data_IF_731874197419
#
_entry.id   IF_731874197419
#
_cell.length_a   1.000
_cell.length_b   1.000
_cell.length_c   1.000
_cell.angle_alpha   90.00
_cell.angle_beta   90.00
_cell.angle_gamma   90.00
#
_symmetry.space_group_name_H-M   'P 1'
#
loop_
_entity.id
_entity.type
_entity.pdbx_description
1 polymer ?
#
# COMPACT_ATOMS: atom_id res chain seq x y z
N UNK A 1 -36.06 3.13 7.87
CA UNK A 1 -35.01 3.62 7.19
C UNK A 1 -33.66 3.87 8.11
N UNK A 2 -32.75 3.10 8.32
CA UNK A 2 -31.78 3.61 9.63
C UNK A 2 -30.46 4.09 8.33
N UNK A 3 -30.39 5.65 8.77
CA UNK A 3 -29.40 6.75 8.20
C UNK A 3 -28.25 6.07 8.09
N UNK A 4 -27.46 5.74 7.48
CA UNK A 4 -26.02 5.03 7.29
C UNK A 4 -25.08 6.70 8.09
N UNK A 5 -24.96 6.61 8.86
CA UNK A 5 -23.68 7.58 9.73
C UNK A 5 -22.48 7.60 8.34
N UNK A 6 -22.65 8.52 7.38
CA UNK A 6 -21.30 8.72 6.69
C UNK A 6 -20.07 9.20 7.22
N UNK A 7 -19.36 8.01 7.46
CA UNK A 7 -17.98 8.16 8.44
C UNK A 7 -17.23 9.17 6.97
N UNK A 8 -17.07 10.21 7.35
CA UNK A 8 -16.18 11.08 6.98
C UNK A 8 -14.81 10.44 7.00
N UNK A 9 -14.26 10.16 6.17
CA UNK A 9 -12.85 9.56 6.06
C UNK A 9 -11.31 10.70 6.60
N UNK A 10 -11.04 10.22 7.85
CA UNK A 10 -9.50 11.87 8.10
C UNK A 10 -8.25 10.98 7.40
N UNK A 11 -7.88 12.29 6.59
CA UNK A 11 -6.16 12.38 6.31
C UNK A 11 -5.76 12.89 6.93
N UNK A 12 -3.93 12.89 7.16
CA UNK A 12 -3.22 14.03 7.60
C UNK A 12 -2.28 13.98 6.71
N UNK A 13 -1.81 15.28 6.13
CA UNK A 13 -0.71 15.83 5.29
C UNK A 13 0.65 16.61 6.15
N UNK A 14 1.35 16.07 6.33
CA UNK A 14 2.82 16.21 6.31
C UNK A 14 3.42 16.74 5.20
N UNK A 15 3.47 18.24 5.27
CA UNK A 15 4.07 19.08 4.15
C UNK A 15 4.29 20.47 5.11
N UNK A 16 5.56 20.75 4.62
CA UNK A 16 6.24 22.35 4.90
C UNK A 16 5.66 23.09 4.24
N UNK A 17 5.66 23.51 2.77
CA UNK A 17 5.31 24.07 1.80
C UNK A 17 3.63 24.41 2.10
N UNK A 18 3.38 25.43 2.41
CA UNK A 18 1.56 25.72 2.57
C UNK A 18 0.97 26.04 1.56
N UNK A 19 1.59 26.39 0.36
CA UNK A 19 0.86 26.45 -0.97
C UNK A 19 0.40 25.11 -1.09
N UNK A 20 1.20 24.01 -1.31
CA UNK A 20 0.92 23.05 -1.69
C UNK A 20 0.37 22.04 -0.51
N UNK A 21 0.21 22.14 0.62
CA UNK A 21 -0.88 21.38 1.54
C UNK A 21 -2.22 21.67 1.69
N UNK A 22 -2.08 23.16 1.41
CA UNK A 22 -3.30 23.76 1.46
C UNK A 22 -3.98 23.69 0.23
N UNK A 23 -3.49 23.81 -1.22
CA UNK A 23 -3.88 23.33 -2.33
C UNK A 23 -4.48 21.57 -2.60
N UNK A 24 -3.60 20.97 -1.72
CA UNK A 24 -3.96 19.77 -1.19
C UNK A 24 -5.35 19.49 -0.44
N UNK A 25 -5.09 20.21 0.89
CA UNK A 25 -6.30 20.07 1.65
C UNK A 25 -7.60 21.04 1.05
N UNK A 26 -7.81 21.35 0.23
CA UNK A 26 -8.66 22.15 -0.67
C UNK A 26 -9.54 21.21 -1.52
N UNK A 27 -8.39 20.75 -2.04
CA UNK A 27 -9.16 19.70 -3.04
C UNK A 27 -9.83 18.15 -2.15
N UNK A 28 -9.09 17.64 -1.57
CA UNK A 28 -9.68 16.86 -0.84
C UNK A 28 -11.15 17.12 0.13
N UNK A 29 -10.91 18.08 0.71
CA UNK A 29 -12.35 18.72 1.28
C UNK A 29 -13.30 18.38 -0.22
N UNK A 30 -12.94 18.97 -0.97
CA UNK A 30 -14.38 18.94 -1.78
C UNK A 30 -14.65 17.40 -2.70
N UNK A 31 -14.05 16.84 -2.38
CA UNK A 31 -14.22 15.44 -2.64
C UNK A 31 -14.17 14.37 -1.42
N UNK A 32 -14.74 15.50 -0.23
CA UNK A 32 -15.53 14.46 0.25
C UNK A 32 -14.57 13.97 2.25
N UNK A 33 -13.28 14.43 2.24
CA UNK A 33 -12.17 14.41 3.13
C UNK A 33 -11.95 14.93 4.31
N UNK A 34 -11.73 14.76 5.62
CA UNK A 34 -11.53 15.82 6.77
C UNK A 34 -10.01 15.92 6.63
N UNK A 35 -9.20 17.04 6.66
CA UNK A 35 -8.08 16.83 6.53
C UNK A 35 -7.46 17.81 7.56
N UNK A 36 -6.33 17.21 7.88
CA UNK A 36 -5.42 17.56 9.03
C UNK A 36 -4.44 17.56 8.45
N UNK A 37 -3.09 18.96 8.78
CA UNK A 37 -2.33 19.43 8.14
C UNK A 37 -0.80 19.70 9.87
N UNK A 38 0.25 19.19 9.23
CA UNK A 38 1.35 19.41 10.47
C UNK A 38 2.43 19.47 8.69
N UNK A 39 3.30 20.48 9.35
CA UNK A 39 4.08 21.48 8.87
C UNK A 39 6.03 20.50 8.80
N UNK A 40 5.60 19.85 9.81
CA UNK A 40 6.87 19.28 10.27
C UNK A 40 7.33 17.42 10.83
N UNK A 41 8.06 17.27 11.02
CA UNK A 41 8.24 15.48 11.73
C UNK A 41 7.53 15.79 13.22
N UNK A 42 7.79 16.60 13.95
CA UNK A 42 7.40 16.29 14.96
C UNK A 42 5.83 16.92 15.69
N UNK A 43 5.40 17.90 14.52
CA UNK A 43 4.20 17.86 15.28
C UNK A 43 3.35 16.60 13.75
N UNK A 44 4.12 16.29 13.14
CA UNK A 44 3.36 14.81 12.74
C UNK A 44 3.05 13.88 13.62
N UNK A 45 4.28 13.28 14.26
CA UNK A 45 4.34 12.57 15.17
C UNK A 45 3.29 12.78 16.81
N UNK A 46 2.83 14.13 16.83
CA UNK A 46 2.04 14.25 17.94
C UNK A 46 0.44 14.12 17.46
N UNK A 47 0.50 14.64 16.44
CA UNK A 47 -0.94 14.19 15.62
C UNK A 47 -1.72 13.15 15.52
N UNK A 48 -0.76 11.82 15.21
CA UNK A 48 -0.75 10.45 14.94
C UNK A 48 -1.12 10.07 16.34
N UNK A 49 0.06 10.28 17.44
CA UNK A 49 -0.53 9.91 18.28
C UNK A 49 -1.72 10.06 19.16
N UNK A 50 -2.29 11.36 18.61
CA UNK A 50 -3.78 11.77 19.09
C UNK A 50 -4.68 11.19 18.56
N UNK A 51 -4.29 11.27 17.04
CA UNK A 51 -5.92 10.84 16.11
C UNK A 51 -5.40 9.34 15.34
N UNK A 52 -7.38 9.28 14.99
CA UNK A 52 -7.04 7.66 14.16
C UNK A 52 -7.07 8.86 12.57
N UNK A 53 -6.27 8.27 11.67
CA UNK A 53 -6.47 8.66 10.19
C UNK A 53 -6.88 7.77 9.68
N UNK A 54 -7.08 7.57 8.73
CA UNK A 54 -7.40 6.31 7.35
C UNK A 54 -6.33 6.79 5.88
N UNK A 55 -5.40 7.57 5.70
CA UNK A 55 -4.51 7.51 5.46
C UNK A 55 -3.75 9.22 5.80
N UNK A 56 -1.96 8.94 5.48
CA UNK A 56 -1.23 9.81 5.51
C UNK A 56 -0.93 10.46 4.16
N UNK A 57 -0.55 11.37 3.81
CA UNK A 57 0.10 11.74 2.90
C UNK A 57 1.51 12.36 3.30
N UNK A 58 2.85 12.17 2.97
CA UNK A 58 4.16 12.22 3.67
C UNK A 58 5.03 12.78 2.81
N UNK A 59 5.59 14.42 2.58
CA UNK A 59 6.72 14.71 1.78
C UNK A 59 8.06 14.11 2.69
N UNK A 60 8.88 13.48 1.69
CA UNK A 60 10.11 13.09 1.77
C UNK A 60 10.63 13.69 2.84
N UNK A 61 10.80 15.18 2.29
CA UNK A 61 11.98 16.33 2.91
C UNK A 61 11.35 16.99 3.92
N UNK A 62 11.42 16.93 5.38
CA UNK A 62 10.85 18.00 5.99
C UNK A 62 11.77 18.56 7.08
N UNK A 63 11.38 19.99 7.58
CA UNK A 63 12.41 20.69 8.30
C UNK A 63 13.50 20.44 9.42
N UNK A 64 12.44 19.38 9.72
CA UNK A 64 12.97 19.17 11.32
C UNK A 64 13.69 17.19 11.07
N UNK A 65 13.81 17.09 9.83
CA UNK A 65 13.60 15.19 9.44
C UNK A 65 13.74 14.95 8.23
N UNK A 66 12.76 13.57 8.11
CA UNK A 66 12.48 12.87 7.10
C UNK A 66 11.32 12.26 7.29
N UNK A 67 10.26 12.48 5.71
CA UNK A 67 9.07 11.57 5.86
C UNK A 67 9.36 9.75 6.24
N UNK A 68 10.91 9.58 5.37
CA UNK A 68 10.79 8.25 6.02
C UNK A 68 11.12 7.94 7.62
N UNK A 69 11.81 8.47 8.39
CA UNK A 69 11.79 8.84 9.94
C UNK A 69 10.16 8.23 10.08
N UNK A 70 9.11 9.29 9.79
CA UNK A 70 8.09 9.75 10.39
C UNK A 70 7.29 7.98 9.95
N UNK A 71 7.79 7.68 8.59
CA UNK A 71 6.80 6.15 7.98
C UNK A 71 7.41 4.84 9.32
N UNK A 72 8.84 4.87 9.61
CA UNK A 72 9.57 4.28 10.32
C UNK A 72 8.64 3.86 11.73
N UNK A 73 8.68 5.15 12.49
CA UNK A 73 7.90 5.36 13.72
C UNK A 73 6.30 4.77 13.69
N UNK A 74 5.65 5.30 12.84
CA UNK A 74 3.85 5.01 12.87
C UNK A 74 4.01 3.28 12.13
N UNK A 75 4.85 2.89 11.41
CA UNK A 75 5.25 1.33 11.60
C UNK A 75 5.69 0.45 12.43
N UNK A 76 6.23 0.85 13.27
CA UNK A 76 6.18 0.18 14.51
C UNK A 76 4.40 0.04 15.62
N UNK A 77 3.86 0.74 15.00
CA UNK A 77 2.22 0.48 15.74
C UNK A 77 1.14 0.99 14.80
N UNK A 78 1.34 0.92 13.44
CA UNK A 78 0.13 1.01 12.56
C UNK A 78 0.56 0.77 11.32
N UNK A 79 -0.81 0.16 10.60
CA UNK A 79 -0.56 -0.01 8.97
C UNK A 79 -1.59 1.11 8.30
N UNK A 80 -1.78 1.93 8.93
CA UNK A 80 -1.82 3.68 7.97
C UNK A 80 -1.39 3.43 6.63
N UNK A 81 -2.30 3.21 6.04
CA UNK A 81 -1.98 3.69 4.59
C UNK A 81 -1.01 5.25 4.03
N UNK A 82 -0.07 4.96 3.64
CA UNK A 82 1.25 6.26 3.14
C UNK A 82 1.62 6.70 2.04
N UNK A 83 1.02 7.54 1.46
CA UNK A 83 1.44 8.29 -0.05
C UNK A 83 2.78 8.97 -0.05
N UNK A 84 4.28 8.79 -0.23
CA UNK A 84 5.49 9.59 -0.04
C UNK A 84 4.52 10.67 -1.45
N UNK A 85 5.52 12.03 -0.89
CA UNK A 85 5.03 13.06 -1.71
C UNK A 85 6.34 13.25 -1.97
N UNK A 86 7.66 13.54 -3.00
CA UNK A 86 8.92 13.69 -3.37
C UNK A 86 8.91 14.24 -4.24
N UNK A 87 10.24 15.17 -4.28
CA UNK A 87 10.87 16.10 -5.02
C UNK A 87 11.63 15.04 -6.31
N UNK A 88 12.36 13.95 -5.38
CA UNK A 88 13.21 13.29 -6.42
C UNK A 88 12.40 12.18 -7.25
N UNK A 89 12.69 11.80 -8.01
CA UNK A 89 12.98 10.55 -8.83
C UNK A 89 14.02 9.82 -9.24
N UNK A 90 14.86 9.57 -8.26
CA UNK A 90 15.63 8.92 -8.08
C UNK A 90 15.28 7.90 -7.89
N UNK A 91 15.70 6.84 -8.25
CA UNK A 91 15.30 5.31 -8.37
C UNK A 91 15.33 4.95 -6.65
N UNK A 92 16.87 5.31 -6.09
CA UNK A 92 16.78 4.73 -5.03
C UNK A 92 16.50 4.94 -3.95
N UNK A 93 15.72 6.67 -4.06
CA UNK A 93 14.71 7.03 -3.05
C UNK A 93 12.97 6.45 -3.06
N UNK A 94 12.72 6.31 -4.02
CA UNK A 94 11.71 5.42 -3.89
C UNK A 94 11.32 4.04 -3.93
N UNK A 95 13.10 3.27 -4.04
CA UNK A 95 13.12 2.03 -3.57
C UNK A 95 12.98 2.38 -1.77
N UNK A 96 14.03 2.97 -1.53
CA UNK A 96 13.98 3.48 -0.01
C UNK A 96 12.54 3.79 0.41
N UNK A 97 11.94 4.64 0.41
CA UNK A 97 10.63 5.43 0.82
C UNK A 97 9.71 3.92 0.68
N UNK A 98 9.58 3.12 -0.07
CA UNK A 98 8.61 1.53 -0.36
C UNK A 98 9.33 0.47 0.24
N UNK A 99 10.48 0.57 0.82
CA UNK A 99 11.29 -0.42 1.71
C UNK A 99 11.09 0.05 3.38
N UNK A 100 10.62 1.20 3.44
CA UNK A 100 10.44 1.53 4.89
C UNK A 100 8.74 0.96 5.07
N UNK A 101 7.88 1.05 4.38
CA UNK A 101 6.30 0.67 4.32
C UNK A 101 5.62 1.53 3.68
N UNK A 102 6.35 2.19 2.68
CA UNK A 102 5.11 3.23 2.19
C UNK A 102 4.05 2.90 1.16
N UNK A 103 2.99 3.37 1.03
CA UNK A 103 2.05 2.32 0.22
C UNK A 103 1.92 2.71 -1.52
N UNK A 104 2.12 4.32 -1.86
CA UNK A 104 2.78 4.31 -2.93
C UNK A 104 3.45 5.71 -2.89
N UNK A 105 4.38 6.52 -3.96
CA UNK A 105 4.40 7.50 -3.96
C UNK A 105 4.08 8.55 -5.24
N UNK A 106 4.49 9.84 -5.38
CA UNK A 106 3.94 10.78 -6.49
C UNK A 106 5.28 11.70 -6.16
N UNK A 107 5.83 12.19 -7.53
CA UNK A 107 6.45 12.57 -7.27
C UNK A 107 6.13 14.28 -8.03
N UNK A 108 6.72 15.49 -7.32
CA UNK A 108 6.78 16.71 -7.15
C UNK A 108 7.28 17.40 -8.13
N UNK A 109 6.97 17.97 -9.19
CA UNK A 109 5.20 18.74 -9.52
C UNK A 109 4.12 17.73 -10.02
N UNK A 110 3.15 17.31 -9.42
CA UNK A 110 1.87 16.25 -9.43
C UNK A 110 1.03 16.94 -9.95
N UNK A 111 -0.05 16.47 -10.78
CA UNK A 111 -1.62 16.85 -11.09
C UNK A 111 -2.47 16.37 -9.67
N UNK A 112 -2.94 17.40 -9.46
CA UNK A 112 -4.28 16.87 -8.10
C UNK A 112 -4.75 15.86 -8.59
N UNK A 113 -5.63 15.58 -9.79
CA UNK A 113 -6.58 14.60 -10.27
C UNK A 113 -5.45 13.25 -10.18
N UNK A 114 -4.73 13.40 -10.67
CA UNK A 114 -3.34 12.42 -10.11
C UNK A 114 -3.65 12.00 -8.80
N UNK A 115 -3.13 12.71 -7.83
CA UNK A 115 -2.93 12.63 -6.55
C UNK A 115 -4.50 11.95 -5.87
N UNK A 116 -5.52 12.52 -6.12
CA UNK A 116 -6.65 12.36 -5.72
C UNK A 116 -7.36 10.57 -6.25
N UNK A 117 -6.75 10.30 -7.45
CA UNK A 117 -6.58 9.13 -8.12
C UNK A 117 -6.15 8.23 -7.40
N UNK A 118 -4.82 8.15 -6.95
CA UNK A 118 -4.30 7.12 -5.96
C UNK A 118 -4.65 6.91 -4.56
N UNK A 119 -4.95 8.09 -4.15
CA UNK A 119 -5.78 8.12 -2.56
C UNK A 119 -6.53 7.50 -2.63
N UNK A 120 -8.03 7.64 -3.59
CA UNK A 120 -8.96 6.40 -3.57
C UNK A 120 -8.62 5.28 -4.20
N UNK A 121 -7.72 5.08 -5.00
CA UNK A 121 -7.14 3.94 -5.40
C UNK A 121 -6.57 2.80 -3.96
N UNK A 122 -5.45 3.42 -3.14
CA UNK A 122 -5.58 3.17 -1.67
C UNK A 122 -6.57 2.49 -0.75
N UNK A 123 -7.35 3.91 -0.90
CA UNK A 123 -8.52 3.99 0.04
C UNK A 123 -9.93 2.96 0.15
N UNK A 124 -9.68 2.52 -1.37
CA UNK A 124 -10.88 1.19 -1.70
C UNK A 124 -10.20 -0.31 -1.66
N UNK A 125 -8.61 -0.08 -1.70
CA UNK A 125 -7.97 -1.38 -0.84
C UNK A 125 -8.32 -1.88 0.44
N UNK A 126 -8.68 -0.80 1.05
CA UNK A 126 -9.14 -0.89 2.49
C UNK A 126 -10.68 -0.83 2.96
N UNK A 127 -11.31 -0.60 1.88
CA UNK A 127 -12.93 -0.38 1.74
C UNK A 127 -13.82 -1.82 1.33
N UNK A 128 -13.02 -2.58 0.09
CA UNK A 128 -13.53 -3.22 -0.36
C UNK A 128 -13.99 -4.64 0.52
N UNK A 129 -14.72 -4.46 1.41
CA UNK A 129 -15.72 -5.51 2.41
C UNK A 129 -17.48 -5.66 1.04
N UNK A 130 -17.19 -5.63 -0.01
CA UNK A 130 -18.83 -6.59 -0.44
C UNK A 130 -18.73 -8.08 -0.35
N UNK A 131 -19.97 -8.03 -0.01
CA UNK A 131 -21.05 -8.76 1.20
C UNK A 131 -20.24 -9.87 0.49
N UNK A 132 -20.26 -10.86 -0.88
CA UNK A 132 -20.42 -12.12 -1.55
C UNK A 132 -19.51 -12.80 -1.66
N UNK A 133 -18.43 -12.36 -0.86
CA UNK A 133 -16.71 -13.54 -0.81
C UNK A 133 -16.97 -13.56 0.61
N UNK A 134 -17.27 -14.22 1.77
CA UNK A 134 -16.36 -14.55 2.86
C UNK A 134 -15.37 -16.26 2.00
N UNK A 135 -14.54 -15.81 1.89
CA UNK A 135 -13.38 -16.32 1.57
C UNK A 135 -12.41 -16.85 2.09
N UNK A 136 -11.76 -17.68 2.87
CA UNK A 136 -10.55 -17.72 3.52
C UNK A 136 -10.15 -18.33 2.08
N UNK A 137 -9.04 -18.32 1.95
CA UNK A 137 -7.83 -19.26 0.95
C UNK A 137 -7.17 -19.66 1.84
N UNK A 138 -6.98 -20.68 1.39
CA UNK A 138 -5.95 -21.86 2.49
C UNK A 138 -4.66 -22.38 1.11
N UNK A 139 -3.78 -22.17 1.54
CA UNK A 139 -2.31 -22.57 0.99
C UNK A 139 -1.41 -22.79 1.16
N UNK A 140 -0.91 -24.16 2.05
CA UNK A 140 -0.27 -25.01 2.82
C UNK A 140 -0.47 -23.95 4.53
N UNK A 141 0.47 -23.32 5.04
CA UNK A 141 0.13 -22.89 6.20
C UNK A 141 0.18 -21.05 6.37
N UNK A 142 -0.44 -20.94 4.98
CA UNK A 142 -1.00 -19.59 4.67
C UNK A 142 -2.55 -19.63 4.54
N UNK A 143 -2.76 -18.56 5.50
CA UNK A 143 -4.65 -18.67 5.60
C UNK A 143 -4.56 -16.76 5.32
N UNK A 144 -5.24 -16.67 4.15
CA UNK A 144 -6.17 -15.68 3.78
C UNK A 144 -7.17 -15.12 3.93
N UNK A 145 -7.73 -14.30 4.70
CA UNK A 145 -9.27 -13.96 5.69
C UNK A 145 -9.00 -12.26 4.16
N UNK A 146 -9.87 -12.78 3.27
CA UNK A 146 -10.07 -12.11 2.52
C UNK A 146 -10.97 -10.57 2.76
N UNK A 147 -12.09 -10.90 3.63
CA UNK A 147 -12.91 -9.68 3.97
C UNK A 147 -12.40 -8.63 4.87
N UNK A 148 -10.98 -9.33 5.95
CA UNK A 148 -10.75 -8.73 6.61
C UNK A 148 -9.03 -7.90 6.21
N UNK A 149 -8.81 -8.58 5.16
CA UNK A 149 -7.85 -7.95 4.17
C UNK A 149 -6.30 -8.33 5.66
N UNK A 150 -6.76 -9.66 6.34
CA UNK A 150 -5.48 -10.36 7.09
C UNK A 150 -4.95 -11.65 6.32
N UNK A 151 -4.00 -11.91 6.73
CA UNK A 151 -3.18 -13.04 6.80
C UNK A 151 -2.27 -13.14 7.51
N UNK A 152 -2.43 -15.01 7.46
CA UNK A 152 -1.53 -15.89 8.71
C UNK A 152 -1.04 -16.45 8.00
N UNK A 153 0.39 -16.99 8.91
CA UNK A 153 1.25 -18.29 8.34
C UNK A 153 1.48 -19.01 9.63
N UNK A 154 0.93 -20.33 10.10
CA UNK A 154 1.12 -21.31 11.71
C UNK A 154 0.31 -19.97 12.01
N UNK A 155 -1.03 -19.97 12.25
CA UNK A 155 -2.21 -19.07 13.11
C UNK A 155 -1.38 -18.03 13.45
N UNK A 156 -0.28 -17.51 13.49
CA UNK A 156 0.51 -16.15 13.69
C UNK A 156 0.15 -15.18 12.24
N UNK A 157 -0.55 -14.02 12.69
CA UNK A 157 -1.03 -12.58 11.38
C UNK A 157 0.63 -11.92 11.30
N UNK A 158 0.74 -11.74 10.17
CA UNK A 158 1.57 -11.40 9.11
C UNK A 158 0.99 -9.86 8.83
N UNK A 159 2.00 -8.69 9.14
CA UNK A 159 1.37 -7.81 8.42
C UNK A 159 1.87 -7.14 7.17
N UNK A 160 1.29 -7.44 5.88
CA UNK A 160 1.28 -7.23 4.57
C UNK A 160 1.19 -5.26 4.58
N UNK A 161 1.84 -4.50 3.90
CA UNK A 161 1.52 -2.97 3.44
C UNK A 161 0.36 -3.44 2.38
N UNK A 162 -0.64 -2.10 2.03
CA UNK A 162 -1.28 -2.64 1.18
C UNK A 162 -1.09 -3.04 -0.50
N UNK A 163 0.18 -2.58 -0.58
CA UNK A 163 0.78 -3.35 -2.08
C UNK A 163 1.06 -4.47 -1.82
N UNK A 164 1.59 -5.00 -0.72
CA UNK A 164 1.81 -6.32 -0.46
C UNK A 164 1.05 -6.93 -0.44
N UNK A 165 -0.36 -6.66 0.01
CA UNK A 165 -1.55 -7.42 0.13
C UNK A 165 -2.40 -7.47 -1.34
N UNK A 166 -1.81 -6.63 -2.36
CA UNK A 166 -2.52 -6.55 -3.43
C UNK A 166 -1.76 -7.26 -4.15
N UNK A 167 -0.96 -7.59 -4.13
CA UNK A 167 0.47 -8.15 -5.25
C UNK A 167 0.31 -9.67 -4.99
N UNK A 168 -0.09 -9.94 -3.23
CA UNK A 168 -0.76 -11.84 -2.99
C UNK A 168 -1.83 -11.77 -3.72
N UNK A 169 -2.26 -11.04 -3.59
CA UNK A 169 -4.13 -11.14 -4.19
C UNK A 169 -4.00 -11.15 -5.53
N UNK A 170 -3.40 -10.59 -6.17
CA UNK A 170 -3.13 -10.70 -8.09
C UNK A 170 -2.56 -11.63 -8.52
N UNK A 171 -1.60 -12.37 -7.71
CA UNK A 171 -0.69 -13.66 -7.65
C UNK A 171 -1.80 -15.13 -7.61
N UNK A 172 -2.62 -14.83 -6.73
CA UNK A 172 -3.22 -15.75 -6.19
C UNK A 172 -4.64 -16.24 -7.05
N UNK A 173 -5.29 -14.62 -7.72
CA UNK A 173 -6.17 -14.66 -8.42
C UNK A 173 -6.00 -15.27 -9.72
N UNK A 174 -4.77 -15.26 -10.19
CA UNK A 174 -3.65 -16.03 -11.40
C UNK A 174 -3.11 -16.96 -11.40
N UNK A 175 -3.13 -17.36 -9.79
CA UNK A 175 -2.75 -19.17 -9.91
C UNK A 175 -2.72 -20.31 -11.26
N UNK A 176 -1.46 -20.70 -11.23
CA UNK A 176 -0.89 -21.15 -12.09
C UNK A 176 -0.61 -20.44 -13.81
N UNK A 177 -0.92 -19.26 -13.67
CA UNK A 177 -0.42 -18.60 -14.63
C UNK A 177 0.76 -17.94 -14.67
N UNK A 178 2.15 -17.68 -15.51
CA UNK A 178 2.64 -16.73 -15.92
C UNK A 178 2.08 -15.15 -16.05
N UNK A 179 2.16 -14.25 -14.71
CA UNK A 179 2.07 -13.31 -14.88
C UNK A 179 2.99 -12.00 -15.37
N UNK A 180 3.24 -11.26 -16.75
CA UNK A 180 4.68 -10.62 -16.69
C UNK A 180 4.49 -9.34 -16.04
N UNK A 181 5.71 -8.99 -15.75
CA UNK A 181 6.13 -7.53 -14.77
C UNK A 181 5.13 -6.51 -15.19
N UNK A 182 4.91 -6.31 -16.38
CA UNK A 182 3.91 -5.19 -16.99
C UNK A 182 2.66 -5.54 -17.06
N UNK A 183 2.57 -6.74 -16.97
CA UNK A 183 0.85 -6.64 -16.18
C UNK A 183 0.67 -6.84 -14.53
N UNK A 184 1.29 -7.59 -13.85
CA UNK A 184 1.48 -7.32 -12.55
C UNK A 184 1.85 -5.77 -12.21
N UNK A 185 2.48 -5.37 -12.62
CA UNK A 185 2.05 -3.26 -12.10
C UNK A 185 1.41 -2.81 -12.62
N UNK A 186 0.74 -2.93 -14.20
CA UNK A 186 -0.78 -2.27 -14.40
C UNK A 186 -1.82 -2.90 -13.49
N UNK A 187 -2.11 -4.24 -12.84
CA UNK A 187 -3.39 -4.54 -12.11
C UNK A 187 -2.61 -3.73 -10.73
N UNK A 188 -1.51 -3.67 -9.96
CA UNK A 188 -1.50 -3.33 -9.18
C UNK A 188 -1.83 -1.43 -9.26
N UNK A 189 -1.21 -0.91 -9.94
CA UNK A 189 -1.35 0.78 -9.96
C UNK A 189 -2.77 1.21 -11.01
N UNK A 190 -3.86 0.41 -11.54
CA UNK A 190 -5.16 1.16 -12.73
C UNK A 190 -4.78 2.27 -13.28
N UNK A 191 -3.41 2.13 -14.01
CA UNK A 191 -2.54 3.38 -14.69
C UNK A 191 -1.65 2.94 -15.28
N UNK A 192 -2.18 3.44 -17.05
CA UNK A 192 -1.59 3.28 -18.15
C UNK A 192 0.11 3.56 -17.86
N UNK A 193 0.96 2.64 -17.59
CA UNK A 193 2.55 2.87 -17.97
C UNK A 193 3.05 4.09 -18.66
N UNK A 194 3.98 4.58 -18.04
CA UNK A 194 5.45 5.56 -18.52
C UNK A 194 6.10 5.60 -17.63
N UNK A 195 6.08 4.95 -16.12
CA UNK A 195 7.06 6.06 -14.86
C UNK A 195 6.87 4.77 -13.97
N UNK A 196 6.37 3.47 -14.04
CA UNK A 196 7.11 2.84 -12.45
C UNK A 196 8.19 2.06 -13.23
N UNK A 197 9.26 2.08 -12.83
CA UNK A 197 10.68 1.32 -13.27
C UNK A 197 10.19 -0.31 -12.35
N UNK A 198 10.73 -1.27 -13.61
CA UNK A 198 10.92 -2.35 -13.49
C UNK A 198 11.79 -3.02 -12.21
N UNK A 199 12.35 -2.33 -11.53
CA UNK A 199 12.94 -2.89 -10.12
C UNK A 199 12.22 -2.48 -9.20
N UNK A 200 11.27 -1.70 -9.30
CA UNK A 200 10.34 -1.26 -7.97
C UNK A 200 9.27 -3.11 -8.02
N UNK A 201 8.73 -3.80 -8.70
CA UNK A 201 8.18 -4.67 -8.70
C UNK A 201 8.95 -5.83 -7.95
N UNK A 202 10.62 -5.56 -7.96
CA UNK A 202 11.59 -6.74 -7.78
C UNK A 202 11.30 -6.81 -6.00
N UNK A 203 11.68 -5.41 -5.65
CA UNK A 203 11.35 -4.72 -4.56
C UNK A 203 9.93 -5.43 -3.83
N UNK A 204 8.97 -5.50 -4.24
CA UNK A 204 7.98 -5.59 -3.65
C UNK A 204 7.61 -7.49 -3.34
N UNK A 205 7.91 -8.18 -4.42
CA UNK A 205 8.14 -9.85 -4.56
C UNK A 205 9.15 -10.37 -3.73
N UNK A 206 10.26 -9.25 -3.26
CA UNK A 206 11.53 -10.08 -2.34
C UNK A 206 10.91 -9.95 -1.07
N UNK A 207 10.15 -8.71 -0.58
CA UNK A 207 9.39 -8.43 0.86
C UNK A 207 8.39 -9.57 0.75
N UNK A 208 7.16 -9.85 0.31
CA UNK A 208 5.85 -10.62 0.32
C UNK A 208 6.52 -11.71 0.42
N UNK A 209 7.88 -11.97 -0.43
CA UNK A 209 8.39 -13.46 -0.01
C UNK A 209 8.97 -13.73 1.52
N UNK A 210 9.54 -12.61 1.96
CA UNK A 210 10.19 -12.74 3.31
C UNK A 210 8.94 -12.25 4.29
N UNK A 211 8.41 -11.69 4.03
CA UNK A 211 6.75 -12.15 4.77
C UNK A 211 5.95 -13.16 5.19
N UNK A 212 5.65 -13.78 4.07
CA UNK A 212 4.93 -15.15 4.09
C UNK A 212 6.01 -16.37 3.89
N UNK A 213 7.37 -16.32 4.14
CA UNK A 213 8.11 -17.29 4.10
C UNK A 213 8.49 -18.03 3.26
N UNK A 214 8.86 -17.56 1.93
CA UNK A 214 8.52 -17.88 0.80
C UNK A 214 10.35 -18.03 0.50
N UNK A 215 10.98 -19.32 0.15
CA UNK A 215 12.13 -19.28 -0.05
C UNK A 215 12.39 -19.03 -1.66
N UNK A 216 13.73 -18.35 -1.88
CA UNK A 216 14.06 -17.48 -3.77
C UNK A 216 14.25 -18.69 -3.92
N UNK A 217 15.10 -20.43 -3.75
CA UNK A 217 15.76 -20.94 -4.31
C UNK A 217 14.49 -22.38 -3.90
N UNK A 218 14.05 -22.34 -3.23
CA UNK A 218 13.10 -23.66 -3.17
C UNK A 218 11.44 -23.03 -2.88
N UNK A 219 10.86 -22.25 -3.91
CA UNK A 219 10.29 -21.46 -3.77
C UNK A 219 8.41 -22.38 -3.72
N UNK A 220 7.84 -21.95 -2.45
CA UNK A 220 6.83 -22.46 -1.98
C UNK A 220 5.62 -22.02 -2.60
N UNK A 221 5.41 -20.98 -3.03
CA UNK A 221 4.37 -19.72 -2.94
C UNK A 221 4.55 -19.09 -4.64
N UNK A 222 5.79 -18.75 -4.58
CA UNK A 222 5.89 -17.31 -5.85
C UNK A 222 7.40 -17.99 -6.40
N UNK A 223 6.80 -18.68 -7.84
CA UNK A 223 8.16 -19.42 -8.61
C UNK A 223 8.75 -17.61 -9.31
N UNK A 224 9.67 -17.45 -9.48
CA UNK A 224 10.37 -16.83 -10.86
C UNK A 224 10.53 -17.15 -11.84
N UNK A 225 10.25 -16.88 -13.21
CA UNK A 225 9.66 -17.53 -14.56
C UNK A 225 11.13 -16.10 -14.90
N UNK A 226 12.62 -16.71 -14.45
CA UNK A 226 13.56 -15.73 -15.33
C UNK A 226 12.74 -15.17 -16.84
N UNK A 227 13.50 -13.90 -17.04
CA UNK A 227 12.97 -12.98 -18.28
C UNK A 227 11.61 -12.71 -19.11
N UNK A 228 10.80 -13.55 -17.87
CA UNK A 228 8.74 -12.89 -17.69
C UNK A 228 9.04 -12.21 -17.11
N UNK A 229 8.28 -13.15 -15.55
CA UNK A 229 7.94 -12.28 -14.81
C UNK A 229 7.37 -14.04 -13.31
N UNK A 230 6.27 -13.58 -12.68
CA UNK A 230 6.36 -14.43 -11.43
C UNK A 230 4.73 -15.21 -11.85
N UNK A 231 5.07 -16.20 -11.45
CA UNK A 231 3.93 -17.39 -10.91
C UNK A 231 3.34 -17.79 -9.78
N UNK A 232 2.10 -17.58 -9.30
CA UNK A 232 1.67 -18.29 -8.16
C UNK A 232 1.77 -19.48 -8.27
N UNK A 233 2.20 -20.79 -7.00
CA UNK A 233 2.45 -22.04 -7.41
C UNK A 233 1.92 -22.78 -6.04
N UNK A 234 1.53 -21.93 -4.71
CA UNK A 234 1.23 -22.29 -4.38
C UNK A 234 -0.13 -23.00 -4.03
N UNK A 235 -0.40 -24.26 -3.35
CA UNK A 235 -1.64 -25.28 -4.12
C UNK A 235 -3.00 -24.93 -2.88
N UNK A 236 -3.66 -25.31 -3.11
CA UNK A 236 -5.02 -24.34 -2.31
C UNK A 236 -5.23 -25.69 -1.81
N UNK A 237 -5.52 -25.27 -0.47
CA UNK A 237 -6.32 -26.71 0.41
C UNK A 237 -7.72 -27.09 0.33
N UNK A 238 -8.41 -27.47 -0.23
CA UNK A 238 -10.15 -27.59 -0.35
C UNK A 238 -10.42 -27.27 0.90
N UNK A 239 -10.88 -26.60 1.75
CA UNK A 239 -11.72 -26.36 3.17
C UNK A 239 -12.93 -27.03 2.43
N UNK A 240 -12.90 -28.34 2.43
CA UNK A 240 -14.83 -28.67 2.68
C UNK A 240 -15.40 -28.28 3.93
N UNK A 241 -16.39 -27.04 3.35
CA UNK A 241 -16.82 -26.67 5.08
C UNK A 241 -18.39 -27.92 5.28
#
# INVERSE_FOLDING_TARGET
MKRKEIVMLKLLIVEDDSTISFGIKYALEQEGFSIDISKDLSSGKEKISSNEYSMILLDVTLPDGTGYELCQYIRGFSQVPIIFLTACDEEVNIVMGLDIGGDDYITKPFRIRELISRIKAVLRRKGNTSEENKKILKFGDLSIYTLEARVYKNDKEIFLTSVEYKLLLILIQNKNTVLSRTQILEKLWDVTYDFVNDNTLTVYIKRLREKIGDDLCEPIYIETVRGIGYKWIGSENSVSI
#
